data_IF_211761721038
#
_entry.id   IF_211761721038
#
_cell.length_a   1.000
_cell.length_b   1.000
_cell.length_c   1.000
_cell.angle_alpha   90.00
_cell.angle_beta   90.00
_cell.angle_gamma   90.00
#
_symmetry.space_group_name_H-M   'P 1'
#
loop_
_entity.id
_entity.type
_entity.pdbx_description
1 polymer ?
#
# COMPACT_ATOMS: atom_id res chain seq x y z
N UNK A 1 35.78 -34.89 -20.71
CA UNK A 1 35.14 -33.68 -20.36
C UNK A 1 33.68 -33.86 -21.38
N UNK A 2 32.77 -34.20 -21.25
CA UNK A 2 31.77 -33.98 -22.33
C UNK A 2 30.80 -33.13 -22.40
N UNK A 3 30.90 -32.27 -23.00
CA UNK A 3 30.31 -30.86 -23.23
C UNK A 3 29.15 -31.07 -23.78
N UNK A 4 28.26 -30.87 -23.20
CA UNK A 4 26.20 -30.97 -23.61
C UNK A 4 26.33 -29.67 -23.91
N UNK A 5 25.64 -29.74 -25.12
CA UNK A 5 24.56 -28.02 -25.88
C UNK A 5 23.22 -28.30 -25.91
N UNK A 6 22.77 -27.13 -25.28
CA UNK A 6 21.10 -26.99 -24.78
C UNK A 6 20.93 -25.89 -26.06
N UNK A 7 19.63 -26.69 -26.99
CA UNK A 7 19.35 -25.42 -27.87
C UNK A 7 18.48 -24.29 -26.86
N UNK A 8 18.98 -23.01 -28.01
CA UNK A 8 17.89 -22.23 -27.44
C UNK A 8 16.74 -21.78 -27.84
N UNK A 9 15.69 -21.87 -26.51
CA UNK A 9 14.26 -21.89 -26.86
C UNK A 9 13.86 -19.92 -26.75
N UNK A 10 13.13 -19.79 -28.01
CA UNK A 10 12.26 -18.33 -28.01
C UNK A 10 11.52 -18.31 -27.72
N UNK A 11 11.30 -17.26 -26.89
CA UNK A 11 9.87 -16.79 -26.12
C UNK A 11 9.08 -16.17 -26.52
N UNK A 12 8.93 -16.08 -27.78
CA UNK A 12 8.12 -14.86 -28.70
C UNK A 12 6.79 -14.96 -29.16
N UNK A 13 6.42 -16.09 -28.50
CA UNK A 13 4.63 -16.76 -28.99
C UNK A 13 3.95 -16.67 -27.66
N UNK A 14 3.82 -16.13 -26.50
CA UNK A 14 2.74 -16.41 -25.52
C UNK A 14 2.22 -15.53 -25.10
N UNK A 15 1.65 -13.90 -25.88
CA UNK A 15 1.10 -12.70 -25.58
C UNK A 15 0.16 -12.46 -26.70
N UNK A 16 -0.82 -13.15 -26.63
CA UNK A 16 -2.04 -12.41 -27.94
C UNK A 16 -2.80 -13.59 -27.46
N UNK A 17 -3.47 -13.15 -26.13
CA UNK A 17 -5.30 -13.56 -25.56
C UNK A 17 -5.35 -13.00 -24.34
N UNK A 18 -6.42 -12.15 -24.68
CA UNK A 18 -6.81 -11.11 -23.60
C UNK A 18 -6.62 -9.66 -23.99
N UNK A 19 -7.75 -9.11 -24.50
CA UNK A 19 -8.72 -8.38 -24.50
C UNK A 19 -9.36 -8.33 -25.62
N UNK A 20 -11.15 -9.04 -25.68
CA UNK A 20 -12.02 -8.63 -26.24
C UNK A 20 -13.36 -9.33 -25.66
N UNK A 21 -13.29 -8.25 -24.48
CA UNK A 21 -14.42 -8.05 -23.71
C UNK A 21 -15.12 -7.47 -24.52
N UNK A 22 -16.67 -7.94 -25.07
CA UNK A 22 -17.68 -7.71 -25.95
C UNK A 22 -18.50 -6.36 -25.04
N UNK A 23 -18.56 -5.30 -25.95
CA UNK A 23 -19.16 -4.14 -25.49
C UNK A 23 -20.30 -4.03 -24.72
N UNK A 24 -21.08 -5.66 -24.68
CA UNK A 24 -22.54 -6.39 -24.06
C UNK A 24 -22.55 -5.94 -22.37
N UNK A 25 -21.25 -6.05 -21.75
CA UNK A 25 -20.73 -6.00 -20.47
C UNK A 25 -20.87 -4.31 -20.08
N UNK A 26 -20.51 -3.70 -20.60
CA UNK A 26 -21.01 -2.19 -20.23
C UNK A 26 -22.78 -1.62 -20.50
N UNK A 27 -23.20 -2.28 -21.55
CA UNK A 27 -24.34 -1.43 -21.63
C UNK A 27 -25.19 -2.35 -20.28
N UNK A 28 -25.07 -3.68 -20.13
CA UNK A 28 -26.04 -3.99 -19.13
C UNK A 28 -25.46 -3.21 -18.00
N UNK A 29 -23.99 -2.90 -17.51
CA UNK A 29 -23.98 -1.90 -15.95
C UNK A 29 -24.49 -0.42 -16.20
N UNK A 30 -24.40 0.16 -17.15
CA UNK A 30 -25.35 1.18 -17.34
C UNK A 30 -27.55 1.41 -17.48
N UNK A 31 -27.41 0.09 -17.67
CA UNK A 31 -29.33 -0.11 -17.35
C UNK A 31 -29.36 -0.61 -16.22
N UNK A 32 -28.67 -1.43 -15.45
CA UNK A 32 -28.68 -1.41 -13.96
C UNK A 32 -28.29 -0.19 -13.05
N UNK A 33 -27.52 0.80 -13.21
CA UNK A 33 -27.79 2.15 -12.39
C UNK A 33 -28.82 2.74 -12.76
N UNK A 34 -29.66 2.73 -13.85
CA UNK A 34 -30.91 3.83 -13.77
C UNK A 34 -31.89 3.17 -13.21
N UNK A 35 -31.84 2.08 -13.23
CA UNK A 35 -33.65 0.91 -12.50
C UNK A 35 -32.90 1.80 -10.71
N UNK A 36 -32.12 1.21 -10.47
CA UNK A 36 -32.07 1.41 -8.78
C UNK A 36 -32.25 3.05 -8.18
N UNK A 37 -32.17 4.33 -9.36
CA UNK A 37 -32.40 5.52 -8.80
C UNK A 37 -33.57 5.56 -9.19
N UNK A 38 -34.32 4.84 -9.75
CA UNK A 38 -35.87 4.93 -10.37
C UNK A 38 -36.71 5.06 -8.70
N UNK A 39 -36.59 3.36 -8.29
CA UNK A 39 -37.40 2.89 -7.07
C UNK A 39 -36.75 3.50 -5.88
N UNK A 40 -35.50 4.34 -5.61
CA UNK A 40 -35.39 5.07 -4.52
C UNK A 40 -36.32 6.52 -4.01
N UNK A 41 -36.58 7.11 -6.02
CA UNK A 41 -37.23 8.78 -5.80
C UNK A 41 -38.72 8.26 -5.48
N UNK A 42 -38.88 6.79 -5.56
CA UNK A 42 -40.59 6.38 -5.30
C UNK A 42 -41.29 6.26 -3.68
N UNK A 43 -40.01 5.39 -2.89
CA UNK A 43 -39.93 5.04 -1.93
C UNK A 43 -39.93 6.65 -1.26
N UNK A 44 -39.34 7.62 -1.25
CA UNK A 44 -39.18 8.67 -0.28
C UNK A 44 -39.95 9.54 -0.31
N UNK A 45 -41.33 9.72 -1.41
CA UNK A 45 -42.38 10.78 -1.41
C UNK A 45 -43.59 10.00 -0.78
N UNK A 46 -43.57 8.91 -0.21
CA UNK A 46 -44.87 8.67 0.39
C UNK A 46 -45.07 8.96 2.16
N UNK A 47 -43.79 9.64 2.58
CA UNK A 47 -43.69 9.38 4.24
C UNK A 47 -43.74 11.02 4.75
N UNK A 48 -44.40 11.40 4.26
CA UNK A 48 -44.40 13.43 4.33
C UNK A 48 -45.65 13.55 4.96
N UNK A 49 -46.65 12.82 5.59
CA UNK A 49 -47.18 13.77 6.18
C UNK A 49 -47.56 12.83 7.68
N UNK A 50 -47.37 13.11 8.58
CA UNK A 50 -47.52 12.45 10.11
C UNK A 50 -47.16 12.33 10.88
N UNK A 51 -45.22 12.63 10.95
CA UNK A 51 -44.74 12.33 12.32
C UNK A 51 -43.89 13.81 12.67
N UNK A 52 -44.91 14.98 13.24
CA UNK A 52 -44.66 15.70 14.08
C UNK A 52 -44.40 15.51 15.46
N UNK A 53 -43.74 15.74 16.66
CA UNK A 53 -43.57 15.71 18.02
C UNK A 53 -43.14 14.24 18.70
N UNK A 54 -42.21 13.15 18.30
CA UNK A 54 -41.17 12.72 18.87
C UNK A 54 -40.13 12.28 18.16
N UNK A 55 -39.37 13.16 18.42
CA UNK A 55 -37.89 12.86 17.74
C UNK A 55 -36.71 13.78 18.33
N UNK A 56 -37.10 14.53 19.84
CA UNK A 56 -36.28 15.58 20.64
C UNK A 56 -35.75 14.90 21.62
N UNK A 57 -35.66 13.54 21.72
CA UNK A 57 -35.48 13.06 23.52
C UNK A 57 -34.53 11.92 23.28
N UNK A 58 -33.75 11.89 21.86
CA UNK A 58 -32.70 11.02 22.01
C UNK A 58 -31.63 11.36 21.37
N UNK A 59 -31.39 12.84 21.76
CA UNK A 59 -29.65 13.40 21.38
C UNK A 59 -28.72 13.11 22.55
N UNK A 60 -29.30 12.58 23.76
CA UNK A 60 -28.30 12.71 24.54
C UNK A 60 -27.12 11.62 25.20
N UNK A 61 -27.39 10.65 24.65
CA UNK A 61 -26.88 9.63 24.62
C UNK A 61 -25.80 8.78 23.41
N UNK A 62 -25.51 9.11 22.67
CA UNK A 62 -23.95 8.72 21.83
C UNK A 62 -23.56 9.15 21.23
N UNK A 63 -22.95 10.07 22.51
CA UNK A 63 -21.08 10.58 22.00
C UNK A 63 -20.29 8.97 21.63
N UNK A 64 -20.73 7.76 21.17
CA UNK A 64 -19.95 7.17 20.29
C UNK A 64 -18.56 8.11 20.22
N UNK A 65 -17.62 7.78 20.81
CA UNK A 65 -16.37 7.82 20.18
C UNK A 65 -16.49 7.49 18.87
N UNK A 66 -16.04 8.07 17.58
CA UNK A 66 -15.54 7.97 16.18
C UNK A 66 -14.62 8.04 16.83
N UNK A 67 -13.52 7.33 17.08
CA UNK A 67 -12.08 7.39 16.93
C UNK A 67 -12.15 7.81 15.28
N UNK A 68 -12.39 9.10 15.00
CA UNK A 68 -11.77 9.56 13.33
C UNK A 68 -10.38 9.45 13.80
N UNK A 69 -9.87 8.01 13.29
CA UNK A 69 -8.70 7.33 13.22
C UNK A 69 -8.03 8.17 11.94
N UNK A 70 -8.23 9.60 12.44
CA UNK A 70 -6.95 10.79 11.98
C UNK A 70 -5.52 9.82 11.57
N UNK A 71 -5.43 9.50 10.55
CA UNK A 71 -3.66 8.70 10.79
C UNK A 71 -3.09 10.14 10.88
N UNK A 72 -2.71 10.30 12.01
CA UNK A 72 -1.89 11.18 12.22
C UNK A 72 -0.35 10.49 11.93
N UNK A 73 0.50 11.46 10.99
CA UNK A 73 1.00 11.24 10.33
C UNK A 73 2.62 11.12 11.47
N UNK A 74 3.07 10.35 11.93
CA UNK A 74 4.27 10.20 12.92
C UNK A 74 5.21 11.13 12.72
N UNK A 75 5.55 12.37 12.85
CA UNK A 75 6.57 12.93 12.89
C UNK A 75 7.56 12.44 13.28
N UNK A 76 9.13 12.24 12.41
CA UNK A 76 9.80 12.21 13.03
C UNK A 76 11.12 12.85 12.55
N UNK A 77 11.65 13.39 13.47
CA UNK A 77 12.85 14.06 13.40
C UNK A 77 14.06 13.87 12.27
N UNK A 78 14.50 15.03 11.31
CA UNK A 78 15.42 14.67 10.47
C UNK A 78 16.62 13.90 11.08
N UNK A 79 17.12 13.93 12.01
CA UNK A 79 18.59 13.37 12.73
C UNK A 79 17.99 11.54 12.85
N UNK A 80 16.92 11.69 13.65
CA UNK A 80 16.52 9.94 13.43
C UNK A 80 16.17 9.88 12.14
N UNK A 81 15.42 10.66 11.11
CA UNK A 81 15.35 9.51 9.90
C UNK A 81 16.99 9.03 8.64
N UNK A 82 17.92 10.00 9.62
CA UNK A 82 19.07 9.94 8.81
C UNK A 82 19.84 8.29 9.50
N UNK A 83 18.98 8.06 10.60
CA UNK A 83 19.43 6.30 11.11
C UNK A 83 19.13 5.31 10.19
N UNK A 84 18.58 5.77 9.32
CA UNK A 84 17.67 4.17 8.62
C UNK A 84 18.02 4.32 6.96
N UNK A 85 18.91 5.74 6.36
CA UNK A 85 19.57 5.71 5.57
C UNK A 85 20.75 4.42 4.90
N UNK A 86 20.62 4.13 3.96
CA UNK A 86 21.99 3.06 3.50
C UNK A 86 21.43 2.19 2.80
N UNK A 87 22.18 1.23 1.93
CA UNK A 87 21.88 0.08 1.19
C UNK A 87 21.73 -0.95 1.88
N UNK A 88 20.79 -1.96 1.74
CA UNK A 88 20.33 -3.23 2.52
C UNK A 88 20.25 -4.33 1.38
N UNK A 89 20.98 -5.39 2.08
CA UNK A 89 20.91 -6.39 0.90
C UNK A 89 19.99 -8.03 1.56
N UNK A 90 19.29 -8.12 0.47
CA UNK A 90 18.63 -9.23 1.11
C UNK A 90 19.07 -10.65 1.09
N UNK A 91 18.63 -11.22 2.16
CA UNK A 91 19.67 -12.77 2.45
C UNK A 91 18.90 -13.59 1.52
N UNK A 92 17.40 -13.61 0.77
CA UNK A 92 16.97 -14.34 0.13
C UNK A 92 17.35 -14.05 -1.68
N UNK A 93 17.36 -15.27 -2.27
CA UNK A 93 17.42 -15.44 -3.44
C UNK A 93 16.86 -14.72 -4.61
N UNK A 94 15.82 -14.07 -4.06
CA UNK A 94 14.43 -13.74 -4.55
C UNK A 94 14.04 -12.10 -4.38
N UNK A 95 15.13 -11.89 -3.80
CA UNK A 95 15.04 -10.64 -3.15
C UNK A 95 16.27 -9.71 -3.87
N UNK A 96 16.02 -8.68 -3.47
CA UNK A 96 16.98 -6.89 -4.30
C UNK A 96 17.14 -6.34 -3.57
N UNK A 97 18.46 -5.93 -3.18
CA UNK A 97 18.96 -4.90 -2.68
C UNK A 97 18.45 -3.61 -2.96
N UNK A 98 18.03 -3.22 -1.74
CA UNK A 98 17.34 -1.83 -1.40
C UNK A 98 18.33 -0.88 -1.33
N UNK A 99 18.24 0.36 -1.77
CA UNK A 99 19.09 1.60 -1.01
C UNK A 99 17.65 2.36 -0.82
N UNK A 100 18.25 3.07 0.60
CA UNK A 100 17.47 3.82 1.78
C UNK A 100 17.53 5.16 1.46
N UNK A 101 16.70 6.00 0.85
CA UNK A 101 17.92 7.77 0.95
C UNK A 101 16.84 8.45 1.38
N UNK A 102 17.16 9.78 1.54
CA UNK A 102 16.25 11.07 2.15
C UNK A 102 16.57 11.96 0.44
N UNK A 103 15.28 12.55 0.68
CA UNK A 103 15.22 13.50 -0.35
C UNK A 103 15.14 14.75 0.29
N UNK A 104 14.94 16.22 -0.50
CA UNK A 104 15.16 17.66 -0.64
C UNK A 104 14.17 18.06 0.81
N UNK A 105 13.29 17.25 1.09
CA UNK A 105 11.93 17.96 2.09
C UNK A 105 12.09 16.98 2.91
N UNK A 106 13.43 16.32 3.46
CA UNK A 106 13.37 15.22 4.51
C UNK A 106 12.33 13.87 4.72
N UNK A 107 12.15 13.49 3.65
CA UNK A 107 11.52 12.07 3.04
C UNK A 107 12.41 11.25 3.00
N UNK A 108 11.63 10.17 3.48
CA UNK A 108 12.84 8.91 3.53
C UNK A 108 11.78 8.27 2.15
N UNK A 109 13.12 7.71 1.47
CA UNK A 109 12.49 7.32 0.00
C UNK A 109 13.40 5.58 0.08
N UNK A 110 12.75 4.84 -0.71
CA UNK A 110 12.94 3.69 -1.17
C UNK A 110 13.22 3.34 -2.51
N UNK A 111 14.73 2.88 -2.91
CA UNK A 111 14.29 2.22 -4.51
C UNK A 111 15.47 1.19 -4.51
N UNK A 112 15.01 -0.04 -5.76
CA UNK A 112 15.58 -0.80 -5.99
C UNK A 112 17.06 -0.42 -6.10
N UNK A 113 18.40 -0.97 -5.77
CA UNK A 113 19.61 -0.42 -6.06
C UNK A 113 20.07 -0.89 -7.83
N UNK A 114 19.35 -1.28 -8.14
CA UNK A 114 19.33 -2.04 -9.72
C UNK A 114 18.58 -0.63 -11.04
N UNK A 115 17.93 0.07 -10.00
CA UNK A 115 16.85 0.78 -10.75
C UNK A 115 16.25 0.21 -11.74
N UNK A 116 15.44 -0.67 -11.00
CA UNK A 116 14.48 -1.44 -12.27
C UNK A 116 12.79 -0.94 -11.55
N UNK A 117 12.75 -0.41 -10.35
CA UNK A 117 11.39 0.08 -10.13
C UNK A 117 11.56 1.87 -9.68
N UNK A 118 11.01 2.73 -10.20
CA UNK A 118 11.08 3.78 -9.72
C UNK A 118 10.92 4.22 -7.80
N UNK A 119 11.78 5.26 -7.55
CA UNK A 119 12.17 5.44 -6.28
C UNK A 119 10.51 5.90 -5.33
N UNK A 120 10.06 4.94 -4.37
CA UNK A 120 8.72 5.46 -3.07
C UNK A 120 9.36 5.86 -2.17
N UNK A 121 8.32 6.62 -1.57
CA UNK A 121 8.28 6.82 -0.33
C UNK A 121 7.46 6.19 0.70
N UNK A 122 8.51 6.69 2.12
CA UNK A 122 8.17 5.85 3.45
C UNK A 122 7.27 6.93 3.89
N UNK A 123 6.07 6.35 4.07
CA UNK A 123 5.55 7.18 5.28
C UNK A 123 5.35 6.43 6.34
N UNK A 124 5.91 7.61 7.56
CA UNK A 124 6.03 7.15 8.57
C UNK A 124 4.75 6.74 9.12
N UNK A 125 4.57 5.21 9.54
CA UNK A 125 3.42 4.94 10.95
C UNK A 125 3.35 4.69 12.19
N UNK A 126 4.93 4.61 12.33
CA UNK A 126 4.96 3.82 14.20
C UNK A 126 7.20 4.93 14.04
N UNK A 127 7.50 4.73 15.05
CA UNK A 127 9.30 4.60 14.85
C UNK A 127 10.28 4.56 13.93
N UNK A 128 9.60 2.90 13.72
CA UNK A 128 10.62 2.00 13.05
C UNK A 128 9.45 1.41 12.17
N UNK A 129 8.71 2.39 11.75
CA UNK A 129 7.72 1.20 10.96
C UNK A 129 6.98 2.45 9.83
N UNK A 130 6.84 1.69 8.56
CA UNK A 130 6.86 2.84 7.39
C UNK A 130 6.10 1.98 6.49
N UNK A 131 5.31 2.67 5.69
CA UNK A 131 4.57 2.28 4.41
C UNK A 131 4.69 3.09 3.03
N UNK A 132 4.79 2.07 2.32
CA UNK A 132 5.69 2.77 1.30
C UNK A 132 4.22 3.44 0.37
N UNK A 133 4.13 4.42 -0.29
CA UNK A 133 3.10 5.38 -0.67
C UNK A 133 2.93 4.56 -2.59
N UNK A 134 1.46 4.79 -2.22
CA UNK A 134 0.60 4.08 -3.46
C UNK A 134 1.56 2.55 -3.74
N UNK A 135 1.61 1.78 -2.11
CA UNK A 135 1.88 0.42 -3.18
C UNK A 135 0.60 -0.58 -2.09
N UNK A 136 -0.50 -0.08 -2.27
CA UNK A 136 -1.60 -1.22 -1.90
C UNK A 136 -1.34 -1.41 0.08
N UNK A 137 -0.39 -0.93 0.74
CA UNK A 137 -0.18 -1.58 2.05
C UNK A 137 1.14 -2.00 2.62
N UNK A 138 2.55 -2.38 1.40
CA UNK A 138 3.25 -2.45 1.77
C UNK A 138 4.28 -1.97 2.56
N UNK A 139 4.36 -2.42 3.90
CA UNK A 139 4.91 -2.09 5.29
C UNK A 139 6.62 -2.92 5.52
N UNK A 140 7.50 -1.29 5.37
CA UNK A 140 8.41 -1.80 6.25
C UNK A 140 8.89 -1.32 7.41
N UNK A 141 9.67 -2.63 8.13
CA UNK A 141 9.79 -2.19 9.84
C UNK A 141 11.36 -2.76 9.73
N UNK A 142 11.45 -1.64 10.10
CA UNK A 142 13.15 -0.91 10.71
C UNK A 142 13.25 -2.14 12.32
N UNK A 143 14.54 -2.84 11.89
CA UNK A 143 15.17 -3.76 13.11
C UNK A 143 16.58 -3.04 13.91
N UNK A 144 16.35 -2.90 15.25
CA UNK A 144 17.44 -2.09 15.91
C UNK A 144 18.42 -3.50 16.59
N UNK A 145 19.51 -3.13 17.03
CA UNK A 145 20.56 -3.96 17.50
C UNK A 145 19.92 -3.55 19.05
N UNK A 146 20.73 -4.50 19.84
CA UNK A 146 20.83 -3.64 21.50
C UNK A 146 21.77 -2.70 21.86
N UNK A 147 22.42 -1.93 21.07
CA UNK A 147 23.10 -0.15 20.98
C UNK A 147 21.81 0.60 20.35
N UNK A 148 20.67 -0.14 19.82
CA UNK A 148 19.71 0.78 19.15
C UNK A 148 19.88 1.16 17.48
N UNK A 149 21.22 0.73 17.13
CA UNK A 149 21.43 1.12 15.59
C UNK A 149 20.91 0.05 14.85
N UNK A 150 20.00 0.86 13.79
CA UNK A 150 19.42 -0.16 12.82
C UNK A 150 20.40 -0.75 12.13
N UNK A 151 20.03 -1.84 12.11
CA UNK A 151 20.65 -3.16 11.34
C UNK A 151 20.00 -3.92 10.19
N UNK A 152 18.58 -3.94 10.06
CA UNK A 152 17.94 -4.56 9.02
C UNK A 152 16.53 -4.30 9.24
N UNK A 153 15.77 -4.49 7.53
CA UNK A 153 14.54 -3.85 7.98
C UNK A 153 13.81 -5.52 7.49
N UNK A 154 12.61 -5.63 7.71
CA UNK A 154 11.31 -6.34 7.19
C UNK A 154 10.24 -5.60 6.04
N UNK A 155 10.24 -6.21 4.91
CA UNK A 155 9.26 -5.49 4.08
C UNK A 155 8.49 -7.12 4.13
N UNK A 156 6.85 -6.36 4.10
CA UNK A 156 5.74 -7.42 3.58
C UNK A 156 4.80 -6.41 3.01
N UNK A 157 4.60 -7.53 2.37
CA UNK A 157 3.36 -7.57 1.30
C UNK A 157 2.18 -8.56 1.09
N UNK A 158 0.93 -8.50 1.78
CA UNK A 158 0.36 -9.56 2.08
C UNK A 158 0.84 -10.71 3.07
N UNK A 159 0.54 -11.72 2.46
CA UNK A 159 1.63 -13.12 3.17
C UNK A 159 2.80 -13.00 2.84
N UNK A 160 3.88 -12.22 2.16
CA UNK A 160 4.83 -12.56 1.49
C UNK A 160 5.56 -11.42 2.26
N UNK A 161 7.19 -12.00 3.17
CA UNK A 161 7.94 -10.97 4.08
C UNK A 161 9.43 -11.13 3.50
N UNK A 162 10.40 -10.10 3.21
CA UNK A 162 11.70 -10.53 3.20
C UNK A 162 12.35 -9.35 3.99
N UNK A 163 13.60 -10.24 4.25
CA UNK A 163 14.54 -9.83 5.43
C UNK A 163 15.88 -9.11 4.23
N UNK A 164 16.10 -7.77 4.99
CA UNK A 164 17.26 -7.26 4.07
C UNK A 164 17.87 -6.20 5.89
N UNK A 165 19.18 -6.69 5.38
CA UNK A 165 20.41 -6.44 6.65
C UNK A 165 20.98 -5.06 5.81
N UNK A 166 20.97 -4.26 6.76
CA UNK A 166 22.08 -2.98 6.22
C UNK A 166 23.54 -3.47 5.75
N UNK A 167 24.14 -3.16 5.11
CA UNK A 167 25.48 -3.05 4.24
C UNK A 167 26.38 -2.44 5.09
N UNK A 168 27.29 -3.08 5.72
CA UNK A 168 28.47 -2.32 6.31
C UNK A 168 27.99 -1.80 8.27
N UNK A 169 26.90 -2.01 8.27
CA UNK A 169 26.09 -2.20 9.23
C UNK A 169 26.59 -2.58 10.79
#
# INVERSE_FOLDING_TARGET
MKVIKFPAVSITSILVFIVEIQPAVTIFLMLASNLLDQKLKIMLRKTTAGIGLIFFLFLAINTNAQEVSSTSEYEVSDEVLKEYVGVYTTTDSEGFDVEISLDGESRLMGQPVNKMHPQTILLSRDKDKFELKNTNGIIVQFKRDETGKVTSFTMTQGAKSFIASKKGG
#
